data_IF_249843590896
#
_entry.id   IF_249843590896
#
_cell.length_a   1.000
_cell.length_b   1.000
_cell.length_c   1.000
_cell.angle_alpha   90.00
_cell.angle_beta   90.00
_cell.angle_gamma   90.00
#
_symmetry.space_group_name_H-M   'P 1'
#
loop_
_entity.id
_entity.type
_entity.pdbx_description
1 polymer ?
#
# COMPACT_ATOMS: atom_id res chain seq x y z
N UNK A 1 -78.04 48.67 41.27
CA UNK A 1 -78.10 47.19 41.79
C UNK A 1 -77.45 46.07 41.07
N UNK A 2 -76.16 45.88 41.76
CA UNK A 2 -75.18 45.55 41.04
C UNK A 2 -75.18 43.69 41.82
N UNK A 3 -75.19 42.63 40.65
CA UNK A 3 -75.06 41.19 40.76
C UNK A 3 -74.33 40.73 41.49
N UNK A 4 -74.40 39.90 42.36
CA UNK A 4 -73.39 38.79 43.34
C UNK A 4 -72.69 37.79 42.17
N UNK A 5 -71.35 37.72 42.17
CA UNK A 5 -70.35 36.86 41.72
C UNK A 5 -70.48 35.30 42.23
N UNK A 6 -70.12 34.53 41.51
CA UNK A 6 -70.55 32.96 42.77
C UNK A 6 -69.15 32.33 42.95
N UNK A 7 -69.11 31.51 44.05
CA UNK A 7 -67.89 31.27 44.73
C UNK A 7 -67.12 30.24 44.29
N UNK A 8 -67.33 29.83 43.00
CA UNK A 8 -66.46 28.74 42.26
C UNK A 8 -65.20 29.27 41.75
N UNK A 9 -65.23 30.47 41.33
CA UNK A 9 -64.12 31.42 40.54
C UNK A 9 -62.66 31.72 41.25
N UNK A 10 -63.09 31.85 42.92
CA UNK A 10 -62.57 31.84 43.72
C UNK A 10 -61.23 30.60 43.93
N UNK A 11 -61.66 29.72 43.80
CA UNK A 11 -61.12 28.37 44.26
C UNK A 11 -59.53 27.93 43.60
N UNK A 12 -60.17 28.32 42.01
CA UNK A 12 -59.26 27.77 41.24
C UNK A 12 -58.24 29.02 41.05
N UNK A 13 -58.17 29.68 41.06
CA UNK A 13 -57.24 31.21 41.37
C UNK A 13 -55.52 31.18 42.55
N UNK A 14 -56.27 30.41 43.68
CA UNK A 14 -55.21 30.56 44.41
C UNK A 14 -54.35 29.09 43.92
N UNK A 15 -54.90 27.95 44.03
CA UNK A 15 -54.41 26.75 43.81
C UNK A 15 -53.06 27.22 42.51
N UNK A 16 -53.26 28.17 41.60
CA UNK A 16 -52.48 28.35 40.62
C UNK A 16 -51.17 29.00 41.46
N UNK A 17 -50.95 29.71 41.93
CA UNK A 17 -50.20 30.36 43.23
C UNK A 17 -48.97 29.91 43.68
N UNK A 18 -49.95 28.72 44.49
CA UNK A 18 -49.06 27.84 45.23
C UNK A 18 -48.34 26.76 44.68
N UNK A 19 -48.36 26.27 43.62
CA UNK A 19 -47.65 25.75 42.54
C UNK A 19 -46.55 26.12 42.05
N UNK A 20 -46.55 27.33 41.76
CA UNK A 20 -45.11 28.07 41.21
C UNK A 20 -44.17 28.63 42.69
N UNK A 21 -44.34 29.04 43.90
CA UNK A 21 -43.72 29.32 44.86
C UNK A 21 -42.88 28.16 45.21
N UNK A 22 -43.57 26.54 45.37
CA UNK A 22 -43.09 25.29 45.94
C UNK A 22 -41.88 24.98 45.03
N UNK A 23 -41.88 24.97 43.73
CA UNK A 23 -41.12 24.69 43.33
C UNK A 23 -39.46 25.45 42.68
N UNK A 24 -40.02 26.59 43.02
CA UNK A 24 -38.46 27.82 43.02
C UNK A 24 -37.88 27.61 44.49
N UNK A 25 -38.44 27.43 45.79
CA UNK A 25 -38.00 27.17 47.07
C UNK A 25 -36.88 25.50 46.46
N UNK A 26 -37.07 24.23 45.94
CA UNK A 26 -36.50 23.46 46.38
C UNK A 26 -35.03 23.24 45.28
N UNK A 27 -35.31 24.49 44.39
CA UNK A 27 -34.14 24.57 43.60
C UNK A 27 -33.07 25.53 44.36
N UNK A 28 -33.00 26.59 44.86
CA UNK A 28 -32.22 27.43 45.87
C UNK A 28 -31.47 26.74 46.96
N UNK A 29 -32.15 25.64 47.50
CA UNK A 29 -31.63 24.94 48.68
C UNK A 29 -30.68 23.32 47.73
N UNK A 30 -30.84 23.30 46.71
CA UNK A 30 -29.48 22.35 46.44
C UNK A 30 -28.47 22.98 45.43
N UNK A 31 -28.78 24.25 45.70
CA UNK A 31 -27.47 25.32 45.42
C UNK A 31 -26.35 25.57 46.48
N UNK A 32 -26.87 25.82 47.45
CA UNK A 32 -26.15 26.15 48.53
C UNK A 32 -25.25 24.88 49.64
N UNK A 33 -25.65 23.46 49.13
CA UNK A 33 -24.66 22.57 49.79
C UNK A 33 -24.02 22.35 49.10
N UNK A 34 -23.80 22.55 47.52
CA UNK A 34 -21.87 22.58 46.79
C UNK A 34 -20.87 23.64 47.25
N UNK A 35 -20.94 23.05 48.79
CA UNK A 35 -19.65 23.70 49.46
C UNK A 35 -18.58 22.53 49.22
N UNK A 36 -17.75 22.93 48.50
CA UNK A 36 -15.81 23.01 48.39
C UNK A 36 -16.15 21.11 48.01
N UNK A 37 -15.75 20.63 46.80
CA UNK A 37 -15.70 19.40 46.12
C UNK A 37 -14.24 20.30 45.22
N UNK A 38 -13.39 19.83 45.44
CA UNK A 38 -12.71 20.38 43.94
C UNK A 38 -13.17 19.99 43.09
N UNK A 39 -12.85 21.05 41.74
CA UNK A 39 -13.63 20.36 40.58
C UNK A 39 -12.52 18.86 40.28
N UNK A 40 -13.74 17.89 39.80
CA UNK A 40 -12.63 16.29 38.70
C UNK A 40 -12.38 17.25 37.81
N UNK A 41 -11.16 17.43 37.70
CA UNK A 41 -10.34 17.53 36.45
C UNK A 41 -10.51 16.19 35.76
N UNK A 42 -11.88 15.72 35.38
CA UNK A 42 -12.49 14.40 34.75
C UNK A 42 -11.55 14.98 33.30
N UNK A 43 -10.37 15.08 32.95
CA UNK A 43 -9.79 14.63 32.03
C UNK A 43 -9.59 12.99 31.55
N UNK A 44 -11.06 12.93 31.29
CA UNK A 44 -11.37 11.82 30.42
C UNK A 44 -10.62 12.22 29.05
N UNK A 45 -9.27 11.89 29.49
CA UNK A 45 -7.98 11.88 28.30
C UNK A 45 -9.14 10.03 27.87
N UNK A 46 -9.57 9.99 26.55
CA UNK A 46 -9.49 8.85 25.90
C UNK A 46 -8.42 8.27 25.64
N UNK A 47 -8.06 7.00 25.60
CA UNK A 47 -6.79 6.56 25.79
C UNK A 47 -6.45 6.70 24.24
N UNK A 48 -5.72 7.93 23.97
CA UNK A 48 -4.95 8.14 22.57
C UNK A 48 -4.40 6.74 22.42
N UNK A 49 -4.74 5.95 21.36
CA UNK A 49 -4.11 4.81 20.52
C UNK A 49 -2.64 5.38 20.26
N UNK A 50 -1.66 4.67 20.23
CA UNK A 50 -0.13 5.40 20.03
C UNK A 50 -0.55 6.00 18.52
N UNK A 51 -0.51 6.95 18.82
CA UNK A 51 -0.51 7.45 16.99
C UNK A 51 1.09 6.77 16.31
N UNK A 52 0.73 6.25 15.67
CA UNK A 52 1.05 5.04 14.95
C UNK A 52 2.44 6.11 14.27
N UNK A 53 3.51 5.36 14.33
CA UNK A 53 4.82 6.36 14.12
C UNK A 53 4.58 6.44 12.62
N UNK A 54 5.19 7.09 12.01
CA UNK A 54 5.25 7.21 10.18
C UNK A 54 6.45 6.99 10.25
N UNK A 55 6.50 5.80 9.08
CA UNK A 55 7.25 4.54 8.57
C UNK A 55 8.38 5.76 7.62
N UNK A 56 9.81 5.24 7.86
CA UNK A 56 10.58 6.26 7.39
C UNK A 56 11.12 5.53 6.30
N UNK A 57 11.99 6.08 5.44
CA UNK A 57 12.35 5.42 4.33
C UNK A 57 14.12 6.70 4.46
N UNK A 58 15.07 5.70 4.95
CA UNK A 58 16.14 6.12 4.83
C UNK A 58 16.05 7.13 6.87
N UNK A 59 16.71 9.11 6.36
CA UNK A 59 16.52 9.70 7.36
C UNK A 59 14.98 10.55 7.29
N UNK A 60 14.17 9.94 6.23
CA UNK A 60 13.21 11.00 6.47
C UNK A 60 11.93 10.06 6.11
N UNK A 61 10.89 10.57 6.55
CA UNK A 61 9.53 9.79 6.34
C UNK A 61 9.42 9.67 5.05
N UNK A 62 8.48 8.42 5.26
CA UNK A 62 8.39 7.71 4.07
C UNK A 62 7.09 8.64 3.47
N UNK A 63 7.04 8.51 1.64
CA UNK A 63 6.56 9.64 1.02
C UNK A 63 5.41 8.03 0.18
N UNK A 64 4.04 7.89 -0.11
CA UNK A 64 4.00 7.10 -1.29
C UNK A 64 4.39 7.28 -2.93
N UNK A 65 4.84 6.72 -2.88
CA UNK A 65 5.02 6.64 -5.25
C UNK A 65 4.63 6.00 -5.62
N UNK A 66 3.73 4.79 -5.06
CA UNK A 66 2.77 4.19 -5.84
C UNK A 66 1.56 3.63 -5.29
N UNK A 67 0.43 2.74 -5.41
CA UNK A 67 -0.56 2.10 -5.14
C UNK A 67 -1.00 0.87 -5.83
N UNK A 68 -1.16 -0.52 -5.59
CA UNK A 68 -1.68 -1.11 -6.33
C UNK A 68 -2.61 -1.82 -5.47
N UNK A 69 -4.00 -2.47 -5.82
CA UNK A 69 -5.08 -3.02 -5.14
C UNK A 69 -5.30 -4.45 -5.76
N UNK A 70 -5.07 -5.37 -4.86
CA UNK A 70 -5.04 -6.90 -5.34
C UNK A 70 -6.63 -7.36 -4.56
N UNK A 71 -7.50 -7.47 -5.21
CA UNK A 71 -8.79 -7.65 -4.37
C UNK A 71 -9.10 -6.88 -3.07
N UNK A 72 -8.79 -7.49 -2.50
CA UNK A 72 -9.06 -6.61 -0.74
C UNK A 72 -7.36 -6.35 -0.11
N UNK A 73 -6.49 -6.80 -1.23
CA UNK A 73 -5.25 -6.74 -0.41
C UNK A 73 -4.39 -5.23 -0.91
N UNK A 74 -3.91 -4.12 -0.14
CA UNK A 74 -3.69 -3.09 -0.49
C UNK A 74 -1.69 -3.29 -0.66
N UNK A 75 -1.26 -2.77 -1.43
CA UNK A 75 0.55 -2.92 -1.83
C UNK A 75 0.83 -1.52 -2.37
N UNK A 76 1.15 -1.04 -1.43
CA UNK A 76 2.09 0.66 -1.39
C UNK A 76 3.63 0.37 -1.99
N UNK A 77 3.88 1.06 -2.60
CA UNK A 77 5.44 1.61 -2.52
C UNK A 77 5.67 2.80 -2.10
N UNK A 78 6.73 2.84 -1.13
CA UNK A 78 6.98 4.15 -0.54
C UNK A 78 8.59 4.61 -0.55
N UNK A 79 8.64 5.69 -0.19
CA UNK A 79 9.99 5.70 -0.71
C UNK A 79 10.68 7.44 -0.13
N UNK A 80 12.21 7.63 -0.13
CA UNK A 80 12.42 9.10 0.27
C UNK A 80 11.98 10.41 -0.29
N UNK A 81 12.02 11.15 -0.18
CA UNK A 81 11.93 12.70 -1.49
C UNK A 81 12.61 12.05 -3.00
N UNK A 82 13.99 11.43 -2.62
CA UNK A 82 14.49 11.33 -3.74
C UNK A 82 14.81 9.97 -4.40
N UNK A 83 13.57 8.98 -3.38
CA UNK A 83 13.83 7.69 -4.41
C UNK A 83 14.68 7.05 -3.88
N UNK A 84 15.76 7.14 -2.78
CA UNK A 84 16.92 6.21 -2.57
C UNK A 84 16.55 5.07 -1.31
N UNK A 85 15.67 5.62 -0.85
CA UNK A 85 15.63 4.45 0.39
C UNK A 85 13.88 3.93 0.38
N UNK A 86 13.14 2.72 0.56
CA UNK A 86 12.44 2.58 -0.07
C UNK A 86 11.39 1.21 1.12
N UNK A 87 10.31 1.55 0.74
CA UNK A 87 9.95 0.44 1.43
C UNK A 87 8.50 -0.15 0.58
N UNK A 88 8.38 -1.42 1.13
CA UNK A 88 6.78 -2.20 0.39
C UNK A 88 6.16 -2.15 1.31
N UNK A 89 4.65 -1.14 1.87
CA UNK A 89 3.82 -1.82 3.03
C UNK A 89 2.87 -2.87 1.93
N UNK A 90 2.11 -3.60 3.02
CA UNK A 90 1.36 -4.35 2.17
C UNK A 90 0.42 -4.67 3.17
N UNK A 91 -1.32 -4.07 2.88
CA UNK A 91 -1.89 -4.46 3.73
C UNK A 91 -3.00 -5.50 3.45
N UNK A 92 -3.11 -6.80 4.55
CA UNK A 92 -3.58 -7.98 4.00
C UNK A 92 -4.70 -8.05 4.96
N UNK A 93 -5.89 -9.20 4.65
CA UNK A 93 -6.84 -9.79 6.07
C UNK A 93 -5.68 -10.37 6.99
N UNK A 94 -4.63 -11.28 6.35
CA UNK A 94 -3.77 -11.40 7.37
C UNK A 94 -2.96 -10.51 8.55
N UNK A 95 -2.89 -9.18 8.21
CA UNK A 95 -2.31 -7.94 8.53
C UNK A 95 -1.75 -6.97 7.81
N UNK A 96 -0.85 -6.09 8.36
CA UNK A 96 0.45 -4.97 7.73
C UNK A 96 1.59 -5.35 7.64
N UNK A 97 2.42 -6.43 6.58
CA UNK A 97 3.63 -6.00 6.52
C UNK A 97 4.80 -4.88 5.68
N UNK A 98 5.86 -4.97 6.10
CA UNK A 98 6.51 -3.58 5.41
C UNK A 98 7.91 -4.73 5.56
N UNK A 99 8.50 -4.14 3.64
CA UNK A 99 9.91 -4.44 3.41
C UNK A 99 10.05 -3.79 3.31
N UNK A 100 11.85 -3.83 3.39
CA UNK A 100 12.80 -2.87 2.80
C UNK A 100 12.86 -2.97 1.29
N UNK A 101 13.49 -1.90 0.45
CA UNK A 101 14.08 -2.41 -0.65
C UNK A 101 15.45 -2.72 -0.54
N UNK A 102 15.85 -3.47 -1.18
CA UNK A 102 17.67 -3.66 -1.16
C UNK A 102 18.25 -3.56 -2.61
N UNK A 103 17.52 -3.52 -3.51
CA UNK A 103 18.41 -2.87 -5.19
C UNK A 103 18.72 -1.51 -4.74
N UNK A 104 18.60 -0.63 -4.38
CA UNK A 104 19.00 0.59 -4.26
C UNK A 104 20.84 0.52 -4.08
N UNK A 105 21.64 1.01 -4.97
CA UNK A 105 22.89 0.59 -3.89
C UNK A 105 23.66 1.57 -5.03
N UNK A 106 23.35 2.68 -5.21
CA UNK A 106 24.00 3.86 -5.52
C UNK A 106 23.13 5.14 -5.62
N UNK A 107 24.04 5.78 -5.81
CA UNK A 107 23.32 7.43 -5.98
C UNK A 107 22.58 7.43 -7.48
N UNK A 108 22.57 6.62 -8.49
CA UNK A 108 22.08 6.72 -9.67
C UNK A 108 20.70 6.16 -9.99
N UNK A 109 20.34 5.07 -9.17
CA UNK A 109 19.04 4.37 -9.34
C UNK A 109 18.11 5.10 -8.17
N UNK A 110 16.47 5.25 -8.94
CA UNK A 110 15.50 5.90 -7.80
C UNK A 110 14.35 5.20 -8.33
N UNK A 111 13.72 4.75 -7.12
CA UNK A 111 12.45 4.57 -6.65
C UNK A 111 11.12 5.48 -7.76
N UNK A 112 10.52 5.01 -8.48
CA UNK A 112 9.20 5.95 -8.65
C UNK A 112 8.02 5.78 -8.69
N UNK A 113 6.98 6.01 -9.39
CA UNK A 113 5.80 5.76 -9.41
C UNK A 113 5.27 4.72 -10.55
N UNK A 114 6.23 4.55 -11.41
CA UNK A 114 6.25 3.32 -12.02
C UNK A 114 7.45 2.76 -11.70
N UNK A 115 7.66 2.24 -10.67
CA UNK A 115 8.71 1.05 -10.21
C UNK A 115 8.09 0.12 -9.39
N UNK A 116 6.50 -0.05 -9.24
CA UNK A 116 5.55 -0.78 -8.54
C UNK A 116 4.77 -1.79 -10.05
N UNK A 117 4.66 -2.88 -10.29
CA UNK A 117 4.15 -3.83 -10.71
C UNK A 117 3.61 -4.68 -10.26
N UNK A 118 1.78 -4.67 -9.90
CA UNK A 118 1.41 -6.18 -9.28
C UNK A 118 0.62 -6.89 -10.07
N UNK A 119 0.30 -8.06 -10.07
CA UNK A 119 -0.16 -8.83 -11.00
C UNK A 119 -0.89 -10.15 -10.04
N UNK A 120 -2.19 -9.74 -9.87
CA UNK A 120 -3.12 -10.81 -9.33
C UNK A 120 -3.42 -12.33 -9.59
N UNK A 121 -3.50 -13.05 -8.92
CA UNK A 121 -3.41 -14.40 -9.54
C UNK A 121 -3.77 -15.42 -8.16
N UNK A 122 -3.78 -16.64 -8.70
CA UNK A 122 -3.51 -17.53 -7.27
C UNK A 122 -2.33 -17.26 -6.16
N UNK A 123 -1.23 -17.45 -6.92
CA UNK A 123 -0.21 -16.57 -6.04
C UNK A 123 0.25 -15.04 -6.56
N UNK A 124 -0.57 -13.89 -6.07
CA UNK A 124 -0.30 -12.82 -6.42
C UNK A 124 1.20 -11.99 -6.06
N UNK A 125 1.53 -11.48 -7.18
CA UNK A 125 2.75 -11.20 -6.76
C UNK A 125 2.66 -9.66 -7.24
N UNK A 126 3.79 -8.68 -6.95
CA UNK A 126 4.19 -7.52 -6.90
C UNK A 126 6.03 -7.83 -7.22
N UNK A 127 6.34 -6.77 -8.23
CA UNK A 127 7.43 -6.48 -8.67
C UNK A 127 7.85 -5.27 -8.45
N UNK A 128 8.92 -4.89 -7.67
CA UNK A 128 9.91 -3.27 -7.96
C UNK A 128 10.28 -3.55 -8.52
N UNK A 129 10.73 -3.09 -9.43
CA UNK A 129 11.50 -2.38 -10.59
C UNK A 129 12.70 -1.14 -9.70
N UNK A 130 13.95 -1.36 -10.42
CA UNK A 130 14.60 0.28 -10.26
C UNK A 130 15.62 -0.06 -11.41
N UNK A 131 15.42 1.09 -12.02
CA UNK A 131 15.98 1.44 -13.65
C UNK A 131 17.08 2.17 -13.06
N UNK A 132 18.15 1.73 -13.76
CA UNK A 132 19.27 2.50 -14.19
C UNK A 132 20.45 2.22 -15.48
N UNK A 133 20.88 3.71 -16.12
CA UNK A 133 21.58 3.42 -16.76
C UNK A 133 20.79 2.36 -18.53
N UNK A 134 19.66 2.17 -18.67
CA UNK A 134 19.37 1.09 -19.46
C UNK A 134 19.36 -0.06 -19.32
N UNK A 135 19.56 -0.28 -17.60
CA UNK A 135 19.42 -1.81 -17.22
C UNK A 135 17.96 -1.39 -15.83
N UNK A 136 17.83 -2.59 -15.31
CA UNK A 136 16.65 -2.53 -14.30
C UNK A 136 17.08 -4.06 -13.72
N UNK A 137 16.83 -3.67 -11.89
CA UNK A 137 16.99 -4.41 -11.27
C UNK A 137 15.67 -4.89 -10.83
N UNK A 138 15.10 -6.00 -9.98
CA UNK A 138 13.57 -6.23 -9.47
C UNK A 138 13.37 -7.19 -8.48
N UNK A 139 12.59 -6.93 -7.59
CA UNK A 139 12.85 -7.72 -6.45
C UNK A 139 10.99 -7.92 -6.01
N UNK A 140 11.08 -9.03 -6.18
CA UNK A 140 9.64 -9.79 -6.01
C UNK A 140 8.93 -9.75 -4.66
N UNK A 141 7.91 -9.48 -4.37
CA UNK A 141 7.08 -10.02 -3.27
C UNK A 141 5.64 -10.47 -3.72
N UNK A 142 5.51 -11.74 -2.98
CA UNK A 142 4.76 -13.04 -3.25
C UNK A 142 3.65 -13.03 -1.94
N UNK A 143 2.42 -13.28 -2.39
CA UNK A 143 1.59 -13.30 -1.41
C UNK A 143 0.86 -14.80 -1.99
N UNK A 144 0.76 -16.01 -0.32
CA UNK A 144 0.39 -16.95 -0.18
C UNK A 144 -0.58 -16.95 0.53
N UNK A 145 -1.68 -17.99 0.85
CA UNK A 145 -2.57 -18.09 1.52
C UNK A 145 -2.89 -16.74 2.89
N UNK A 146 -2.97 -16.05 2.28
CA UNK A 146 -2.81 -14.72 2.98
C UNK A 146 -1.67 -13.75 3.59
N UNK A 147 -0.25 -14.76 3.69
CA UNK A 147 0.53 -14.35 3.83
C UNK A 147 1.89 -13.40 2.89
N UNK A 148 2.36 -12.59 2.68
CA UNK A 148 3.11 -11.62 2.04
C UNK A 148 4.83 -12.16 2.41
N UNK A 149 5.22 -12.50 1.52
CA UNK A 149 7.20 -12.41 1.41
C UNK A 149 7.77 -12.09 0.31
N UNK A 150 9.21 -11.60 0.90
CA UNK A 150 9.92 -11.12 -0.27
C UNK A 150 10.13 -12.99 -0.50
N UNK A 151 10.21 -12.67 -1.88
CA UNK A 151 11.47 -13.63 -2.93
C UNK A 151 12.76 -13.22 -2.67
N UNK A 152 13.49 -14.96 -2.92
CA UNK A 152 14.86 -14.76 -2.53
C UNK A 152 16.05 -14.02 -3.77
N UNK A 153 15.69 -14.18 -4.37
CA UNK A 153 15.94 -14.02 -5.70
C UNK A 153 15.82 -12.46 -6.10
N UNK A 154 17.10 -11.63 -6.45
CA UNK A 154 17.01 -10.59 -7.48
C UNK A 154 17.13 -10.68 -8.59
N UNK A 155 16.16 -9.79 -9.51
CA UNK A 155 15.92 -10.54 -11.18
C UNK A 155 16.64 -9.16 -11.81
N UNK A 156 17.20 -9.18 -12.95
CA UNK A 156 18.31 -8.26 -13.26
C UNK A 156 17.81 -8.30 -15.15
N UNK A 157 17.55 -6.97 -15.77
CA UNK A 157 17.53 -6.73 -17.31
C UNK A 157 18.66 -5.89 -17.96
N UNK A 158 19.14 -6.27 -18.76
CA UNK A 158 19.87 -5.56 -19.20
C UNK A 158 19.64 -4.68 -20.62
N UNK A 159 18.25 -4.68 -20.65
CA UNK A 159 17.04 -3.65 -21.54
C UNK A 159 16.62 -2.89 -21.05
N UNK A 160 16.45 -2.96 -19.66
CA UNK A 160 15.12 -1.62 -18.78
C UNK A 160 13.78 -2.45 -18.86
N UNK A 161 13.90 -3.77 -19.67
CA UNK A 161 12.22 -4.58 -19.14
C UNK A 161 12.50 -5.51 -18.48
N UNK A 162 11.59 -5.40 -17.19
CA UNK A 162 11.33 -6.32 -16.50
C UNK A 162 9.95 -6.06 -15.79
N UNK A 163 9.36 -7.46 -15.90
CA UNK A 163 7.56 -7.57 -15.98
C UNK A 163 7.31 -8.84 -15.09
N UNK A 164 5.98 -8.79 -14.77
CA UNK A 164 5.45 -10.11 -14.39
C UNK A 164 4.37 -11.03 -15.37
N UNK A 165 4.37 -11.90 -15.89
CA UNK A 165 3.86 -12.60 -16.55
C UNK A 165 2.98 -14.21 -16.31
N UNK A 166 1.89 -14.18 -16.90
CA UNK A 166 1.65 -15.72 -16.05
C UNK A 166 2.21 -16.33 -17.67
N UNK A 167 2.82 -16.89 -17.99
CA UNK A 167 3.75 -17.51 -18.98
C UNK A 167 3.09 -18.73 -19.13
N UNK A 168 3.15 -19.49 -18.11
CA UNK A 168 2.51 -21.13 -18.00
C UNK A 168 1.28 -21.10 -17.99
N UNK A 169 0.27 -20.27 -17.48
CA UNK A 169 -1.02 -20.01 -17.47
C UNK A 169 -1.59 -21.03 -16.73
N UNK A 170 -1.08 -20.90 -15.01
CA UNK A 170 -1.50 -21.72 -14.37
C UNK A 170 -2.03 -20.83 -13.04
N UNK A 171 -1.90 -19.64 -13.36
CA UNK A 171 -2.63 -18.13 -12.32
C UNK A 171 -1.67 -17.37 -11.74
N UNK A 172 0.17 -17.74 -11.15
CA UNK A 172 1.09 -17.70 -11.00
C UNK A 172 2.07 -16.59 -11.91
N UNK A 173 2.05 -15.44 -11.56
CA UNK A 173 2.76 -14.41 -12.90
C UNK A 173 4.67 -15.49 -12.77
N UNK A 174 4.58 -15.31 -13.48
CA UNK A 174 6.99 -15.77 -13.60
C UNK A 174 7.53 -14.12 -14.00
N UNK A 175 8.69 -13.63 -13.52
CA UNK A 175 9.65 -12.87 -14.09
C UNK A 175 9.68 -12.84 -14.96
N UNK A 176 9.67 -11.95 -16.04
CA UNK A 176 9.85 -12.09 -17.31
C UNK A 176 11.22 -10.86 -17.86
N UNK A 177 12.46 -10.93 -17.84
CA UNK A 177 13.47 -10.14 -18.12
C UNK A 177 13.88 -10.23 -19.04
N UNK A 178 14.18 -8.59 -20.06
CA UNK A 178 14.67 -8.85 -21.46
C UNK A 178 16.52 -8.81 -21.18
N UNK A 179 17.05 -9.48 -22.13
CA UNK A 179 18.70 -9.47 -21.85
C UNK A 179 19.02 -9.02 -23.23
N UNK A 180 20.09 -8.13 -23.24
CA UNK A 180 20.97 -8.21 -24.64
C UNK A 180 21.92 -9.49 -24.70
N UNK A 181 22.01 -9.82 -26.15
CA UNK A 181 22.81 -10.51 -26.49
C UNK A 181 24.01 -10.08 -27.57
N UNK A 182 25.11 -9.55 -26.74
CA UNK A 182 26.03 -8.49 -27.69
C UNK A 182 27.58 -9.81 -28.02
N UNK A 183 27.60 -10.66 -27.63
CA UNK A 183 28.94 -10.79 -27.76
C UNK A 183 30.14 -10.05 -27.48
N UNK A 184 31.00 -9.97 -28.39
CA UNK A 184 31.66 -8.78 -28.76
C UNK A 184 31.41 -7.25 -28.83
N UNK A 185 30.46 -7.12 -29.35
CA UNK A 185 29.90 -6.04 -29.85
C UNK A 185 29.70 -4.91 -28.71
N UNK A 186 29.76 -3.47 -28.89
CA UNK A 186 29.81 -2.86 -27.41
C UNK A 186 28.53 -2.20 -26.94
N UNK A 187 28.39 -2.22 -26.72
CA UNK A 187 26.69 -1.87 -25.40
C UNK A 187 26.20 -0.83 -26.73
N UNK A 188 26.80 -0.09 -27.07
CA UNK A 188 25.88 1.38 -27.72
C UNK A 188 25.35 0.33 -29.35
N UNK A 189 26.25 -0.69 -29.79
CA UNK A 189 25.59 -0.98 -30.91
C UNK A 189 24.56 -2.31 -30.69
N UNK A 190 24.71 -2.77 -29.59
CA UNK A 190 24.14 -3.89 -29.67
C UNK A 190 22.38 -3.95 -29.41
N UNK A 191 22.37 -4.47 -30.06
CA UNK A 191 20.26 -4.34 -30.70
C UNK A 191 19.59 -6.00 -30.27
N UNK A 192 20.46 -6.99 -30.13
CA UNK A 192 20.24 -8.34 -30.04
C UNK A 192 19.48 -8.89 -28.90
N UNK A 193 18.85 -8.90 -28.73
CA UNK A 193 18.07 -9.36 -27.54
C UNK A 193 17.03 -10.76 -27.26
N UNK A 194 16.79 -11.16 -25.87
CA UNK A 194 15.90 -12.40 -26.11
C UNK A 194 15.41 -12.03 -24.71
N UNK A 195 14.15 -12.83 -24.53
CA UNK A 195 13.39 -12.65 -23.19
C UNK A 195 13.92 -13.89 -22.20
N UNK A 196 14.20 -13.63 -20.66
CA UNK A 196 14.38 -14.69 -19.98
C UNK A 196 13.67 -14.65 -19.02
N UNK A 197 12.90 -15.87 -18.66
CA UNK A 197 11.70 -16.02 -18.03
C UNK A 197 12.43 -17.23 -16.17
N UNK A 198 11.83 -16.67 -15.70
CA UNK A 198 12.08 -16.95 -14.40
C UNK A 198 10.80 -17.69 -13.13
N UNK A 199 10.81 -18.21 -12.53
CA UNK A 199 9.98 -18.21 -11.18
C UNK A 199 9.74 -17.27 -10.29
N UNK A 200 9.10 -17.19 -9.56
CA UNK A 200 9.13 -16.24 -8.47
C UNK A 200 10.37 -16.50 -7.47
N UNK A 201 10.43 -18.01 -7.19
CA UNK A 201 11.58 -18.40 -6.73
C UNK A 201 13.18 -17.83 -7.15
N UNK A 202 13.26 -17.49 -8.21
CA UNK A 202 14.12 -17.42 -8.84
C UNK A 202 14.96 -18.40 -9.79
N UNK A 203 14.32 -19.50 -10.00
CA UNK A 203 14.57 -20.71 -11.03
C UNK A 203 14.31 -19.93 -12.35
N UNK A 204 14.93 -20.20 -13.31
CA UNK A 204 15.17 -20.26 -14.63
C UNK A 204 13.74 -21.14 -15.34
N UNK A 205 13.27 -20.61 -16.22
CA UNK A 205 12.32 -21.68 -16.57
C UNK A 205 13.17 -21.68 -18.18
N UNK A 206 13.28 -20.79 -18.83
CA UNK A 206 14.35 -20.81 -20.30
C UNK A 206 14.13 -19.46 -21.00
N UNK A 207 14.21 -19.55 -22.09
CA UNK A 207 14.57 -18.25 -22.52
C UNK A 207 13.92 -18.09 -23.89
N UNK A 208 13.77 -17.22 -24.33
CA UNK A 208 13.43 -17.39 -26.21
C UNK A 208 14.60 -17.17 -26.99
N UNK A 209 14.59 -17.88 -27.81
CA UNK A 209 15.40 -17.50 -29.40
C UNK A 209 16.23 -16.15 -28.85
N UNK A 210 17.30 -15.95 -29.74
CA UNK A 210 17.73 -14.22 -29.55
C UNK A 210 16.91 -13.68 -31.35
N UNK A 211 16.53 -12.48 -31.06
CA UNK A 211 16.06 -11.71 -31.92
C UNK A 211 17.24 -10.35 -32.17
N UNK A 212 17.09 -9.73 -33.54
CA UNK A 212 17.81 -8.96 -33.81
C UNK A 212 17.66 -7.67 -33.39
N UNK A 213 16.58 -7.50 -32.68
CA UNK A 213 15.87 -6.23 -31.91
C UNK A 213 14.74 -6.66 -30.72
N UNK A 214 14.67 -6.10 -30.09
CA UNK A 214 13.90 -5.54 -28.95
C UNK A 214 12.66 -5.83 -29.04
N UNK A 215 11.97 -4.63 -29.82
CA UNK A 215 10.88 -5.13 -30.84
C UNK A 215 10.53 -6.34 -31.57
N UNK A 216 11.28 -7.33 -31.98
CA UNK A 216 11.12 -8.21 -32.25
C UNK A 216 10.93 -9.42 -31.44
N UNK A 217 10.65 -9.18 -29.71
CA UNK A 217 10.20 -9.94 -28.83
C UNK A 217 8.98 -10.59 -28.87
N UNK A 218 8.89 -11.78 -28.67
CA UNK A 218 7.11 -11.99 -28.65
C UNK A 218 6.47 -11.10 -27.59
N UNK A 219 5.62 -10.42 -28.08
CA UNK A 219 4.29 -9.46 -27.19
C UNK A 219 4.82 -7.97 -27.41
N UNK A 220 6.05 -7.62 -27.51
CA UNK A 220 6.35 -6.26 -27.18
C UNK A 220 5.27 -5.64 -28.33
N UNK A 221 5.24 -4.28 -27.39
CA UNK A 221 6.27 -3.62 -26.14
C UNK A 221 5.70 -4.30 -24.74
N UNK A 222 4.99 -5.40 -24.85
CA UNK A 222 4.55 -5.77 -23.41
C UNK A 222 5.01 -7.06 -23.63
N UNK A 223 6.49 -7.66 -23.66
CA UNK A 223 6.82 -9.15 -23.59
C UNK A 223 6.05 -10.00 -22.87
N UNK A 224 5.93 -11.39 -23.86
CA UNK A 224 5.45 -12.32 -23.06
C UNK A 224 5.25 -13.25 -23.97
N UNK A 225 6.03 -14.15 -23.76
CA UNK A 225 6.08 -15.32 -24.73
C UNK A 225 5.59 -16.65 -24.28
N UNK A 226 5.43 -17.20 -25.04
CA UNK A 226 4.31 -18.84 -24.61
C UNK A 226 5.72 -19.50 -24.30
N UNK A 227 5.01 -20.22 -22.92
CA UNK A 227 5.83 -21.47 -22.52
C UNK A 227 6.41 -22.24 -23.77
N UNK A 228 6.05 -22.64 -24.64
CA UNK A 228 6.75 -23.34 -26.33
C UNK A 228 7.65 -22.66 -26.73
N UNK A 229 7.94 -21.54 -26.71
CA UNK A 229 8.89 -20.40 -27.49
C UNK A 229 10.15 -20.43 -26.49
N UNK A 230 10.34 -21.20 -25.18
CA UNK A 230 10.74 -21.07 -24.32
C UNK A 230 11.97 -22.66 -24.16
N UNK A 231 12.86 -22.29 -24.60
CA UNK A 231 13.90 -23.25 -24.64
C UNK A 231 15.25 -22.92 -23.75
N UNK A 232 16.66 -23.62 -23.77
CA UNK A 232 17.78 -23.00 -23.43
C UNK A 232 17.91 -21.65 -22.97
N UNK A 233 18.68 -21.34 -22.27
CA UNK A 233 19.26 -19.72 -22.28
C UNK A 233 20.44 -19.99 -23.37
N UNK A 234 20.71 -18.95 -23.36
CA UNK A 234 22.34 -18.61 -24.17
C UNK A 234 23.05 -18.57 -22.68
N UNK A 235 24.61 -19.30 -23.55
CA UNK A 235 25.82 -18.93 -22.45
C UNK A 235 26.22 -17.21 -22.54
#
# INVERSE_FOLDING_TARGET
>A
MPARAPRAVLVTLVAATVVVVAMAAVAVLFVRFRGTAAAPVTSTQEPQAPKAQPLRCGAQECTQLAVAKLGTETVELLADAQGRAGRVRIESAAGSSVFETTGIQDNKSALTSRSLECVPGASPACLVRISQNGESLGEVFVGRSGVWSRGESTYASTDDYLALRDITGDGTPEVVAVQLSCGDNPAPSCTKAFAQVFTLSGDEIGCTRVYPANTQLPGWPTVAPSRAQLGTCPS
#
